data_IF_571013832663
#
_entry.id   IF_571013832663
#
_cell.length_a   1.000
_cell.length_b   1.000
_cell.length_c   1.000
_cell.angle_alpha   90.00
_cell.angle_beta   90.00
_cell.angle_gamma   90.00
#
_symmetry.space_group_name_H-M   'P 1'
#
loop_
_entity.id
_entity.type
_entity.pdbx_description
1 polymer ?
#
# COMPACT_ATOMS: atom_id res chain seq x y z
N UNK A 1 -2.87 -14.19 4.02
CA UNK A 1 -2.98 -14.13 2.66
C UNK A 1 -2.14 -12.48 2.26
N UNK A 2 -2.18 -11.68 1.73
CA UNK A 2 -1.58 -10.38 1.15
C UNK A 2 -0.91 -9.69 2.77
N UNK A 3 -0.17 -10.44 3.75
CA UNK A 3 0.31 -9.93 4.75
C UNK A 3 1.47 -9.75 4.80
N UNK A 4 2.07 -8.84 5.47
CA UNK A 4 3.27 -8.96 6.34
C UNK A 4 3.72 -8.37 7.87
N UNK A 5 4.43 -8.81 8.51
CA UNK A 5 4.52 -8.81 9.93
C UNK A 5 5.49 -7.46 9.83
N UNK A 6 5.44 -6.04 10.63
CA UNK A 6 6.75 -5.37 10.77
C UNK A 6 6.80 -5.01 12.28
N UNK A 7 7.90 -4.66 12.84
CA UNK A 7 8.10 -4.29 13.45
C UNK A 7 7.57 -2.07 13.43
N UNK A 8 6.92 -2.10 14.16
CA UNK A 8 6.38 -0.47 14.27
C UNK A 8 5.78 0.12 15.26
N UNK A 9 6.48 1.30 15.83
CA UNK A 9 6.30 1.58 17.08
C UNK A 9 6.79 0.62 18.19
N UNK A 10 7.56 0.49 18.16
CA UNK A 10 8.08 -0.96 19.40
C UNK A 10 7.19 -1.89 19.12
N UNK A 11 6.66 -2.49 18.43
CA UNK A 11 5.99 -3.79 18.50
C UNK A 11 5.61 -4.22 17.30
N UNK A 12 5.46 -5.81 17.00
CA UNK A 12 4.93 -6.21 15.75
C UNK A 12 4.03 -6.01 15.48
N UNK A 13 3.44 -5.65 13.99
CA UNK A 13 1.92 -5.18 13.71
C UNK A 13 1.78 -5.68 12.59
N UNK A 14 0.56 -6.61 12.02
CA UNK A 14 -0.32 -7.14 11.02
C UNK A 14 -0.29 -5.71 9.78
N UNK A 15 0.49 -5.99 8.58
CA UNK A 15 0.44 -5.23 7.76
C UNK A 15 -0.46 -5.84 6.38
N UNK A 16 -2.08 -5.46 6.21
CA UNK A 16 -2.29 -6.18 5.08
C UNK A 16 -3.17 -5.65 3.74
N UNK A 17 -3.13 -5.99 2.72
CA UNK A 17 -3.50 -5.50 1.81
C UNK A 17 -5.05 -5.74 1.34
N UNK A 18 -5.88 -5.37 1.14
CA UNK A 18 -7.23 -5.90 0.79
C UNK A 18 -8.28 -4.59 -0.30
N UNK A 19 -9.26 -5.49 -0.29
CA UNK A 19 -10.04 -4.35 -1.29
C UNK A 19 -10.49 -2.78 -0.51
N UNK A 20 -10.15 -2.82 0.75
CA UNK A 20 -10.83 -1.26 1.41
C UNK A 20 -9.93 -0.58 0.89
N UNK A 21 -8.20 -1.30 1.33
CA UNK A 21 -6.96 -0.60 1.49
C UNK A 21 -6.85 0.37 0.08
N UNK A 22 -7.23 -0.78 -1.03
CA UNK A 22 -7.12 0.01 -2.56
C UNK A 22 -7.92 0.84 -2.55
N UNK A 23 -9.29 0.71 -2.15
CA UNK A 23 -10.53 2.04 -2.20
C UNK A 23 -9.62 3.64 -1.40
N UNK A 24 -9.05 3.18 -0.29
CA UNK A 24 -8.29 4.29 0.16
C UNK A 24 -7.14 4.97 -0.22
N UNK A 25 -6.30 4.09 -1.01
CA UNK A 25 -5.18 4.76 -2.31
C UNK A 25 -5.64 5.11 -3.14
N UNK A 26 -6.91 5.02 -3.94
CA UNK A 26 -7.58 5.73 -4.73
C UNK A 26 -7.59 7.03 -4.88
N UNK A 27 -8.36 7.18 -3.26
CA UNK A 27 -8.54 8.55 -2.79
C UNK A 27 -7.10 9.35 -2.57
N UNK A 28 -6.65 8.78 -2.37
CA UNK A 28 -4.79 9.80 -2.11
C UNK A 28 -4.66 9.71 -3.40
N UNK A 29 -4.70 9.13 -4.60
CA UNK A 29 -4.06 9.32 -5.86
C UNK A 29 -4.46 10.07 -6.40
N UNK A 30 -6.20 10.21 -6.47
CA UNK A 30 -7.42 11.35 -6.77
C UNK A 30 -7.08 12.95 -6.27
N UNK A 31 -6.17 12.75 -5.23
CA UNK A 31 -5.72 14.06 -4.55
C UNK A 31 -4.27 14.55 -5.15
N UNK A 32 -3.81 13.78 -5.19
CA UNK A 32 -2.65 14.09 -6.36
C UNK A 32 -1.16 13.79 -5.31
N UNK A 33 -1.30 12.56 -4.50
CA UNK A 33 -0.55 12.68 -3.76
C UNK A 33 1.05 11.74 -4.90
N UNK A 34 2.32 11.94 -4.46
CA UNK A 34 3.18 11.63 -4.63
C UNK A 34 3.54 10.50 -4.52
N UNK A 35 4.55 9.53 -5.14
CA UNK A 35 4.87 7.94 -4.93
C UNK A 35 5.46 8.10 -3.93
N UNK A 36 5.99 9.21 -2.80
CA UNK A 36 6.14 8.74 -1.40
C UNK A 36 5.49 8.74 -0.36
N UNK A 37 4.46 10.05 -0.68
CA UNK A 37 3.30 9.92 -0.06
C UNK A 37 2.55 8.65 -0.29
N UNK A 38 2.18 8.18 -1.37
CA UNK A 38 1.47 6.62 -1.92
C UNK A 38 2.01 5.60 -0.81
N UNK A 39 3.31 5.93 -0.96
CA UNK A 39 4.06 4.52 0.10
C UNK A 39 3.70 4.42 1.76
N UNK A 40 3.93 5.99 1.94
CA UNK A 40 3.22 5.82 3.64
C UNK A 40 1.74 6.01 3.74
N UNK A 41 0.98 6.15 2.75
CA UNK A 41 -0.26 5.82 3.20
C UNK A 41 -1.18 4.12 2.73
N UNK A 42 0.05 3.79 1.85
CA UNK A 42 0.05 2.09 1.80
C UNK A 42 0.47 1.76 3.15
N UNK A 43 1.30 1.80 3.58
CA UNK A 43 1.87 1.43 5.06
C UNK A 43 0.33 1.45 5.95
N UNK A 44 0.45 2.67 6.11
CA UNK A 44 -1.14 3.37 6.64
C UNK A 44 -2.29 2.73 6.90
N UNK A 45 -2.93 2.49 5.81
CA UNK A 45 -3.63 1.79 5.47
C UNK A 45 -3.77 0.28 5.88
N UNK A 46 -2.74 -0.05 5.33
CA UNK A 46 -2.02 -1.41 5.40
C UNK A 46 -2.16 -2.30 6.86
N UNK A 47 -1.59 -1.27 7.94
CA UNK A 47 -1.63 -1.42 9.30
C UNK A 47 -3.20 -1.53 9.88
N UNK A 48 -3.97 -0.11 9.79
CA UNK A 48 -5.23 -0.61 9.72
C UNK A 48 -5.81 -1.11 9.48
N UNK A 49 -5.63 -2.19 8.10
CA UNK A 49 -6.20 -3.16 7.87
C UNK A 49 -6.25 -4.73 8.53
N UNK A 50 -4.44 -4.57 8.80
CA UNK A 50 -4.04 -5.34 9.42
C UNK A 50 -4.14 -5.97 10.98
N UNK A 51 -4.52 -4.55 11.86
CA UNK A 51 -4.39 -4.65 12.85
C UNK A 51 -5.75 -4.30 13.48
N UNK A 52 -7.31 -4.55 12.19
CA UNK A 52 -8.18 -4.22 12.79
C UNK A 52 -8.74 -3.49 12.80
N UNK A 53 -8.52 -2.13 12.86
CA UNK A 53 -8.32 -1.00 13.35
C UNK A 53 -9.72 0.25 12.86
N UNK A 54 -10.38 -0.90 11.51
CA UNK A 54 -11.01 0.12 10.48
C UNK A 54 -12.30 0.81 11.30
N UNK A 55 -12.82 0.43 12.50
CA UNK A 55 -14.13 0.87 12.90
C UNK A 55 -13.60 1.84 13.54
N UNK A 56 -12.22 1.96 14.42
CA UNK A 56 -11.81 2.93 15.45
C UNK A 56 -11.14 4.08 14.20
N UNK A 57 -10.78 4.06 13.44
CA UNK A 57 -10.64 4.84 12.35
C UNK A 57 -11.85 5.51 11.78
N UNK A 58 -12.79 4.77 11.23
CA UNK A 58 -13.87 5.42 10.87
C UNK A 58 -15.10 6.24 12.00
N UNK A 59 -14.55 6.18 13.20
CA UNK A 59 -15.31 6.88 14.39
C UNK A 59 -14.07 7.87 14.77
N UNK A 60 -13.00 8.02 13.97
CA UNK A 60 -12.06 9.75 14.25
C UNK A 60 -11.30 8.85 15.72
N UNK A 61 -11.28 7.61 15.96
CA UNK A 61 -10.40 7.26 17.87
C UNK A 61 -9.15 7.16 17.25
N UNK A 62 -8.59 7.28 18.61
CA UNK A 62 -7.16 7.32 18.47
C UNK A 62 -6.50 5.69 17.93
N UNK A 63 -5.94 5.71 16.83
CA UNK A 63 -5.58 4.28 16.70
C UNK A 63 -4.05 4.14 16.85
N UNK A 64 -3.40 4.91 17.61
CA UNK A 64 -2.15 5.54 18.08
C UNK A 64 -1.03 5.44 16.95
N UNK A 65 -1.52 6.05 15.84
CA UNK A 65 0.00 6.38 14.97
C UNK A 65 -1.12 6.86 13.85
N UNK A 66 -0.43 7.71 12.78
CA UNK A 66 -0.84 8.20 11.76
C UNK A 66 -0.06 8.22 10.48
N UNK A 67 -0.45 9.13 9.73
CA UNK A 67 0.68 8.82 8.40
C UNK A 67 1.66 9.25 8.91
N UNK A 68 2.30 9.97 9.28
CA UNK A 68 3.78 11.31 9.72
C UNK A 68 4.24 9.77 10.20
N UNK A 69 3.90 8.90 10.97
CA UNK A 69 4.94 8.16 11.94
C UNK A 69 5.25 6.83 10.70
N UNK A 70 4.56 6.88 9.40
CA UNK A 70 4.58 6.01 8.69
C UNK A 70 5.66 6.54 7.74
N UNK A 71 6.03 7.81 7.68
CA UNK A 71 6.86 8.26 7.14
C UNK A 71 8.44 7.90 8.21
N UNK A 72 8.40 8.20 9.31
CA UNK A 72 9.47 7.95 10.52
C UNK A 72 10.34 6.57 10.50
N UNK A 73 8.75 6.19 10.41
CA UNK A 73 9.47 4.41 10.01
C UNK A 73 9.68 3.55 8.74
N UNK A 74 9.92 5.01 7.36
CA UNK A 74 10.43 4.30 6.94
C UNK A 74 11.78 4.97 6.82
N UNK A 75 12.06 6.02 7.27
CA UNK A 75 13.96 6.48 7.83
C UNK A 75 14.22 6.26 8.77
N UNK A 76 13.51 5.04 9.88
CA UNK A 76 14.29 4.33 10.57
C UNK A 76 14.32 2.60 9.97
N UNK A 77 14.89 2.40 8.94
CA UNK A 77 14.57 1.11 8.48
C UNK A 77 16.08 1.47 8.04
N UNK A 78 17.20 0.09 7.68
CA UNK A 78 18.21 0.45 7.26
C UNK A 78 18.22 0.48 5.71
N UNK A 79 18.87 1.93 5.16
CA UNK A 79 18.41 1.75 3.65
C UNK A 79 17.12 3.01 2.71
N UNK A 80 16.38 3.28 4.40
CA UNK A 80 15.38 4.11 4.39
C UNK A 80 13.95 3.81 3.19
N UNK A 81 13.73 4.32 2.06
CA UNK A 81 12.73 4.12 1.10
C UNK A 81 13.64 2.53 0.24
N UNK A 82 14.89 2.20 -0.05
CA UNK A 82 15.48 1.15 -0.55
C UNK A 82 15.58 -0.22 0.64
N UNK A 83 15.19 0.06 1.48
CA UNK A 83 15.25 -1.00 2.57
C UNK A 83 14.96 -2.74 2.00
N UNK A 84 14.77 -3.85 2.45
CA UNK A 84 14.18 -4.80 1.92
C UNK A 84 12.89 -5.31 2.16
N UNK A 85 12.49 -4.26 3.39
CA UNK A 85 11.26 -4.33 3.98
C UNK A 85 10.15 -3.58 3.10
N UNK A 86 10.64 -2.79 3.25
CA UNK A 86 10.11 -1.65 2.20
C UNK A 86 9.61 -2.18 0.29
N UNK A 87 10.53 -2.41 0.20
CA UNK A 87 10.48 -3.38 -1.39
C UNK A 87 9.32 -4.52 -1.40
N UNK A 88 9.37 -5.47 0.07
CA UNK A 88 8.52 -6.61 0.12
C UNK A 88 7.62 -6.09 0.19
N UNK A 89 6.47 -4.48 1.33
CA UNK A 89 5.59 -4.02 1.36
C UNK A 89 5.45 -3.92 -0.27
N UNK A 90 5.38 -3.09 -1.00
CA UNK A 90 5.39 -2.71 -2.50
C UNK A 90 5.29 -4.22 -3.14
N UNK A 91 5.96 -4.92 -3.04
CA UNK A 91 5.80 -6.23 -3.80
C UNK A 91 4.42 -6.60 -3.22
N UNK A 92 4.10 -7.16 -2.71
CA UNK A 92 2.92 -7.53 -1.61
C UNK A 92 1.77 -6.44 -2.02
N UNK A 93 2.19 -5.83 -2.28
CA UNK A 93 0.72 -4.19 -2.56
C UNK A 93 0.80 -4.34 -4.60
N UNK A 94 1.98 -4.85 -5.11
CA UNK A 94 1.71 -5.29 -6.22
C UNK A 94 0.83 -6.59 -6.65
N UNK A 95 0.96 -7.58 -6.17
CA UNK A 95 0.68 -8.74 -6.19
C UNK A 95 -0.59 -8.90 -5.83
N UNK A 96 -1.50 -8.20 -5.27
CA UNK A 96 -2.73 -8.37 -4.01
C UNK A 96 -3.33 -7.66 -5.16
N UNK A 97 -2.95 -6.49 -6.12
CA UNK A 97 -3.59 -5.74 -7.73
C UNK A 97 -3.70 -6.27 -8.79
N UNK A 98 -2.52 -7.32 -8.56
CA UNK A 98 -2.28 -8.09 -9.77
C UNK A 98 -3.61 -9.39 -9.78
N UNK A 99 -4.18 -9.96 -8.43
CA UNK A 99 -5.06 -11.07 -8.40
C UNK A 99 -6.16 -10.16 -8.35
N UNK A 100 -6.31 -9.27 -8.17
CA UNK A 100 -8.22 -8.64 -7.43
C UNK A 100 -8.61 -7.65 -8.68
N UNK A 101 -7.41 -7.14 -9.23
CA UNK A 101 -8.00 -6.32 -10.38
C UNK A 101 -8.63 -7.12 -11.68
N UNK A 102 -9.58 -6.61 -12.18
CA UNK A 102 -10.37 -7.29 -13.46
C UNK A 102 -9.65 -7.77 -14.56
N UNK A 103 -9.13 -8.29 -15.32
CA UNK A 103 -8.33 -8.44 -16.79
C UNK A 103 -9.04 -7.80 -17.91
N UNK A 104 -8.36 -7.38 -18.65
CA UNK A 104 -9.02 -6.61 -19.71
C UNK A 104 -8.94 -7.46 -20.86
N UNK A 105 -8.37 -6.79 -20.42
CA UNK A 105 -7.72 -7.64 -21.72
C UNK A 105 -6.95 -7.08 -21.72
N UNK A 106 -7.49 -7.33 -22.09
CA UNK A 106 -6.30 -6.93 -22.19
C UNK A 106 -5.61 -6.70 -22.48
N UNK A 107 -5.15 -6.44 -22.36
CA UNK A 107 -4.19 -6.28 -22.56
C UNK A 107 -3.93 -5.89 -22.28
N UNK A 108 -4.11 -5.47 -22.71
CA UNK A 108 -3.12 -4.90 -22.08
C UNK A 108 -2.30 -4.45 -21.82
N UNK A 109 -2.43 -4.59 -22.27
CA UNK A 109 -1.63 -4.18 -21.32
C UNK A 109 -0.69 -3.78 -20.91
N UNK A 110 -1.08 -3.70 -21.37
CA UNK A 110 -0.29 -3.72 -20.93
C UNK A 110 0.51 -3.42 -20.88
N UNK A 111 0.60 -3.34 -21.24
CA UNK A 111 1.16 -3.18 -20.82
C UNK A 111 1.97 -2.73 -20.94
N UNK A 112 1.10 -2.60 -21.28
CA UNK A 112 2.24 -2.26 -20.83
C UNK A 112 2.20 -2.26 -21.00
N UNK A 113 2.19 -2.09 -21.50
CA UNK A 113 2.89 -1.56 -21.53
C UNK A 113 2.35 -1.40 -22.16
N UNK A 114 2.44 -1.55 -23.17
CA UNK A 114 2.15 -1.17 -24.02
C UNK A 114 2.26 -1.21 -24.45
N UNK A 115 2.14 -1.23 -24.65
CA UNK A 115 2.27 -1.31 -25.59
C UNK A 115 1.75 -1.39 -26.05
N UNK A 116 1.31 -0.95 -25.96
CA UNK A 116 1.16 -1.25 -26.99
C UNK A 116 1.09 -1.17 -27.64
N UNK A 117 0.55 -1.25 -27.63
CA UNK A 117 0.16 -1.70 -27.69
C UNK A 117 0.71 -1.03 -28.29
N UNK A 118 0.00 -1.12 -28.44
CA UNK A 118 -0.19 -1.19 -28.98
C UNK A 118 -0.43 -1.46 -29.46
N UNK A 119 -0.94 -1.68 -29.83
CA UNK A 119 -0.39 -1.69 -29.72
C UNK A 119 -0.94 -1.27 -30.63
N UNK A 120 -1.01 -1.82 -30.48
CA UNK A 120 -0.76 -2.04 -31.29
C UNK A 120 -0.50 -1.41 -31.31
N UNK A 121 -1.21 -2.16 -31.28
CA UNK A 121 -0.80 -1.57 -31.74
C UNK A 121 -1.09 -1.86 -31.93
#
# INVERSE_FOLDING_TARGET
MFKITINFKGKDRVLQFSTWVNGEIEKVVKEGAGSIQLLANLIFFGLIQGEKLRSKFFANEDIGFDVFDCFDWIDEQEGGLKSKIVEDIQELYVKHNNMNVPTEEPEKNLKATTPKKQTKK
#
